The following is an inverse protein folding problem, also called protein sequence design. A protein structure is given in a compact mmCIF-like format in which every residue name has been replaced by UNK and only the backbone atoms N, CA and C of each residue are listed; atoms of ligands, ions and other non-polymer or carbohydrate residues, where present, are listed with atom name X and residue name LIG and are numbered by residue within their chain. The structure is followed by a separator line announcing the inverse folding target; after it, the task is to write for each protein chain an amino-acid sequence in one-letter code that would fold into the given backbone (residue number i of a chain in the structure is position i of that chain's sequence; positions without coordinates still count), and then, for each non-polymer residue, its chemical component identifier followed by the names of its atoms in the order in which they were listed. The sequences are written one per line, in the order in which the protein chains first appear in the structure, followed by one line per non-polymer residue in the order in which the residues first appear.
data_IF_523397780053
#
_entry.id   IF_523397780053
#
_cell.length_a   1.000
_cell.length_b   1.000
_cell.length_c   1.000
_cell.angle_alpha   90.00
_cell.angle_beta   90.00
_cell.angle_gamma   90.00
#
_symmetry.space_group_name_H-M   'P 1'
#
loop_
_entity.id
_entity.type
_entity.pdbx_description
1 polymer ?
#
# COMPACT_ATOMS: atom_id res chain seq x y z
N UNK A 1 -6.89 -5.00 -9.60
CA UNK A 1 -7.17 -6.33 -9.39
C UNK A 1 -6.20 -7.02 -9.02
N UNK A 2 -6.71 -8.10 -8.24
CA UNK A 2 -5.56 -9.31 -7.55
C UNK A 2 -6.35 -10.96 -8.07
N UNK A 3 -5.23 -11.33 -7.74
CA UNK A 3 -5.14 -13.01 -8.81
C UNK A 3 -5.88 -14.24 -7.39
N UNK A 4 -6.30 -13.30 -6.57
CA UNK A 4 -6.99 -14.10 -5.20
C UNK A 4 -6.22 -15.74 -4.95
N UNK A 5 -4.53 -15.60 -4.97
CA UNK A 5 -4.16 -17.13 -4.57
C UNK A 5 -3.74 -17.36 -3.32
N UNK A 6 -4.38 -18.31 -2.90
CA UNK A 6 -4.23 -19.32 -1.81
C UNK A 6 -2.86 -18.79 -0.72
N UNK A 7 -2.50 -17.90 -0.04
CA UNK A 7 -0.90 -17.69 0.63
C UNK A 7 -1.72 -18.18 2.10
N UNK A 8 -0.49 -18.31 2.85
CA UNK A 8 -0.68 -17.82 4.57
C UNK A 8 -1.58 -17.13 4.97
N UNK A 9 -2.22 -17.05 6.07
CA UNK A 9 -3.53 -16.00 5.96
C UNK A 9 -2.87 -14.46 6.35
N UNK A 10 -1.89 -14.87 6.96
CA UNK A 10 -1.14 -13.68 7.76
C UNK A 10 -0.78 -12.61 6.14
N UNK A 11 -0.71 -13.31 4.93
CA UNK A 11 -0.07 -12.78 3.63
C UNK A 11 -1.18 -12.13 3.18
N UNK A 12 -2.14 -13.06 2.79
CA UNK A 12 -3.82 -12.77 2.35
C UNK A 12 -4.19 -11.89 3.02
N UNK A 13 -4.15 -11.20 4.00
CA UNK A 13 -4.73 -10.32 5.29
C UNK A 13 -3.89 -9.09 5.08
N UNK A 14 -2.61 -9.04 4.68
CA UNK A 14 -1.81 -8.27 4.28
C UNK A 14 -2.03 -7.85 3.15
N UNK A 15 -2.63 -8.62 1.85
CA UNK A 15 -2.76 -8.15 0.52
C UNK A 15 -4.46 -7.66 0.57
N UNK A 16 -5.07 -7.96 1.34
CA UNK A 16 -6.41 -7.10 1.52
C UNK A 16 -6.69 -5.73 2.05
N UNK A 17 -5.47 -5.70 3.29
CA UNK A 17 -5.18 -3.99 3.48
C UNK A 17 -4.75 -3.57 2.61
N UNK A 18 -3.59 -3.90 2.25
CA UNK A 18 -2.89 -3.10 1.34
C UNK A 18 -3.96 -2.43 -0.03
N UNK A 19 -4.30 -3.23 -0.74
CA UNK A 19 -5.38 -3.02 -1.44
C UNK A 19 -6.55 -1.82 -1.46
N UNK A 20 -7.17 -2.41 -0.02
CA UNK A 20 -8.35 -1.52 0.49
C UNK A 20 -7.36 0.09 0.77
N UNK A 21 -6.41 -0.10 1.28
CA UNK A 21 -5.36 1.47 1.76
C UNK A 21 -5.43 2.28 -0.25
N UNK A 22 -4.91 1.21 -1.27
CA UNK A 22 -4.68 1.89 -2.55
C UNK A 22 -6.17 2.15 -3.28
N UNK A 23 -7.32 1.67 -2.58
CA UNK A 23 -8.35 2.07 -3.41
C UNK A 23 -9.17 3.23 -2.69
N UNK A 24 -8.86 3.42 -1.14
CA UNK A 24 -8.81 5.02 -0.03
C UNK A 24 -7.93 5.74 -0.35
N UNK A 25 -6.95 5.66 -1.58
CA UNK A 25 -5.98 6.35 -1.85
C UNK A 25 -6.41 7.90 -1.73
N UNK A 26 -6.10 9.10 -1.22
CA UNK A 26 -6.66 10.77 -1.09
C UNK A 26 -5.90 11.43 -1.67
N UNK A 27 -4.26 11.37 -1.36
CA UNK A 27 -3.58 12.02 -1.83
C UNK A 27 -2.06 11.36 -1.82
N UNK A 28 -1.05 11.98 -2.49
CA UNK A 28 0.49 11.59 -2.56
C UNK A 28 1.68 12.65 -2.50
N UNK A 29 2.68 12.28 -1.50
CA UNK A 29 3.57 13.14 -1.65
C UNK A 29 5.05 12.26 -1.97
N UNK A 30 6.12 12.68 -2.91
CA UNK A 30 7.31 12.31 -3.35
C UNK A 30 8.28 13.50 -1.68
N UNK A 31 9.25 12.66 -1.56
CA UNK A 31 9.94 12.80 -0.23
C UNK A 31 11.32 12.01 -0.72
N UNK A 32 12.14 12.74 -1.79
CA UNK A 32 12.95 12.18 -2.75
C UNK A 32 12.90 11.11 -3.28
N UNK A 33 13.32 9.76 -2.55
CA UNK A 33 13.14 8.71 -3.09
C UNK A 33 11.93 7.50 -2.59
N UNK A 34 11.17 8.30 -1.44
CA UNK A 34 10.28 7.79 -0.97
C UNK A 34 8.76 8.45 -1.52
N UNK A 35 8.11 7.43 -1.93
CA UNK A 35 6.80 7.76 -2.55
C UNK A 35 5.91 7.41 -1.12
N UNK A 36 4.74 8.26 -0.31
CA UNK A 36 3.88 8.23 0.59
C UNK A 36 2.28 8.69 -0.25
N UNK A 37 1.82 7.31 0.41
CA UNK A 37 0.51 7.67 0.10
C UNK A 37 -0.26 7.69 1.11
N UNK A 38 -1.17 8.79 1.17
CA UNK A 38 -2.22 8.82 2.06
C UNK A 38 -3.37 8.42 1.77
N UNK A 39 -4.07 7.46 2.67
CA UNK A 39 -5.19 6.39 2.17
C UNK A 39 -6.16 7.01 3.56
N UNK A 40 -7.70 7.12 2.84
CA UNK A 40 -8.92 7.73 3.74
C UNK A 40 -9.03 6.57 5.05
N UNK A 41 -8.77 7.21 6.44
CA UNK A 41 -8.92 6.27 7.44
C UNK A 41 -8.02 5.53 7.86
N UNK A 42 -6.59 6.32 7.66
CA UNK A 42 -5.33 5.25 7.82
C UNK A 42 -4.42 6.72 8.54
N UNK A 43 -3.80 6.49 9.74
CA UNK A 43 -3.34 7.28 10.72
C UNK A 43 -1.71 7.62 10.44
N UNK A 44 -1.38 6.96 9.18
CA UNK A 44 0.15 6.49 8.56
C UNK A 44 -0.55 6.35 6.90
N UNK A 45 0.78 7.10 6.24
CA UNK A 45 0.74 6.29 5.03
C UNK A 45 1.71 5.68 4.50
N UNK A 46 0.67 4.83 3.76
CA UNK A 46 1.88 3.81 2.67
C UNK A 46 3.34 4.58 2.34
N UNK A 47 4.17 3.25 2.62
CA UNK A 47 5.56 4.29 1.97
C UNK A 47 6.03 2.60 1.16
N UNK A 48 6.58 3.65 0.07
CA UNK A 48 7.26 3.11 -1.32
C UNK A 48 8.56 3.43 -1.21
N UNK A 49 9.48 2.94 -1.15
CA UNK A 49 10.88 3.53 -1.55
C UNK A 49 11.28 2.69 -3.16
N UNK A 50 11.67 3.67 -3.67
CA UNK A 50 12.47 3.62 -4.96
C UNK A 50 13.43 2.37 -4.85
N UNK A 51 13.74 1.56 -5.12
CA UNK A 51 14.61 0.59 -5.59
C UNK A 51 16.13 0.93 -6.71
N UNK A 52 16.65 1.43 -6.37
CA UNK A 52 17.43 2.07 -7.30
C UNK A 52 18.17 0.23 -8.43
N UNK A 53 18.26 0.14 -9.52
CA UNK A 53 18.31 -0.79 -10.54
C UNK A 53 19.83 -1.68 -9.92
#
# INVERSE_FOLDING_TARGET
GATLMACPEAVMNQEARYLKALEGAERFTQEGTTLLVHAKGMDRPLRFFRREG
#
